data_IF_820819811179
#
_entry.id   IF_820819811179
#
_cell.length_a   1.000
_cell.length_b   1.000
_cell.length_c   1.000
_cell.angle_alpha   90.00
_cell.angle_beta   90.00
_cell.angle_gamma   90.00
#
_symmetry.space_group_name_H-M   'P 1'
#
loop_
_entity.id
_entity.type
_entity.pdbx_description
1 polymer ?
#
# COMPACT_ATOMS: atom_id res chain seq x y z
N UNK A 1 15.38 -13.28 -15.49
CA UNK A 1 14.69 -13.60 -14.44
C UNK A 1 13.95 -14.69 -14.03
N UNK A 2 14.37 -16.09 -13.53
CA UNK A 2 13.60 -17.10 -13.63
C UNK A 2 12.34 -17.19 -12.41
N UNK A 3 11.19 -18.20 -12.83
CA UNK A 3 9.89 -18.53 -12.60
C UNK A 3 10.27 -18.48 -10.75
N UNK A 4 11.60 -19.51 -10.83
CA UNK A 4 11.49 -19.90 -9.20
C UNK A 4 12.64 -19.07 -8.44
N UNK A 5 13.32 -18.33 -8.81
CA UNK A 5 13.57 -16.96 -7.96
C UNK A 5 12.75 -15.72 -7.81
N UNK A 6 11.52 -15.35 -8.62
CA UNK A 6 10.19 -14.85 -8.07
C UNK A 6 9.85 -15.32 -7.16
N UNK A 7 9.78 -16.49 -7.26
CA UNK A 7 8.71 -17.47 -6.32
C UNK A 7 9.25 -17.46 -4.94
N UNK A 8 10.81 -17.59 -4.84
CA UNK A 8 11.95 -18.00 -3.89
C UNK A 8 11.65 -16.19 -3.23
N UNK A 9 11.76 -14.81 -4.07
CA UNK A 9 12.01 -13.88 -3.46
C UNK A 9 10.55 -12.94 -2.80
N UNK A 10 9.25 -13.81 -3.41
CA UNK A 10 7.92 -13.70 -2.66
C UNK A 10 7.27 -14.65 -1.50
N UNK A 11 8.41 -15.51 -1.54
CA UNK A 11 8.77 -16.19 0.01
C UNK A 11 9.37 -15.58 0.91
N UNK A 12 10.43 -15.30 0.65
CA UNK A 12 11.31 -14.41 1.97
C UNK A 12 11.19 -13.51 2.74
N UNK A 13 10.54 -12.37 2.10
CA UNK A 13 9.68 -11.43 3.21
C UNK A 13 9.90 -9.94 3.12
N UNK A 14 10.91 -10.19 2.17
CA UNK A 14 11.57 -8.77 2.16
C UNK A 14 10.85 -7.98 0.84
N UNK A 15 9.57 -8.65 -0.19
CA UNK A 15 9.23 -7.69 -1.06
C UNK A 15 8.27 -7.01 -0.55
N UNK A 16 7.26 -7.61 0.32
CA UNK A 16 5.83 -6.85 1.45
C UNK A 16 6.37 -5.68 2.25
N UNK A 17 7.53 -6.05 2.91
CA UNK A 17 8.11 -4.85 3.90
C UNK A 17 8.88 -3.52 2.70
N UNK A 18 9.29 -3.73 1.45
CA UNK A 18 9.61 -2.94 0.63
C UNK A 18 8.61 -1.98 -0.38
N UNK A 19 7.77 -2.70 -0.35
CA UNK A 19 6.12 -2.12 -0.48
C UNK A 19 5.54 -1.43 0.28
N UNK A 20 5.85 -1.46 1.28
CA UNK A 20 5.43 -0.54 2.57
C UNK A 20 6.46 0.33 2.47
N UNK A 21 7.58 0.08 2.65
CA UNK A 21 8.46 1.46 2.48
C UNK A 21 8.68 2.23 1.46
N UNK A 22 7.87 1.80 0.02
CA UNK A 22 7.78 2.50 -0.73
C UNK A 22 6.26 3.51 -0.50
N UNK A 23 5.29 2.84 -0.44
CA UNK A 23 4.43 3.32 -0.05
C UNK A 23 4.17 4.70 1.14
N UNK A 24 4.92 4.40 2.02
CA UNK A 24 5.21 5.47 3.01
C UNK A 24 5.99 6.29 2.73
N UNK A 25 6.92 5.86 1.87
CA UNK A 25 8.02 7.51 0.90
C UNK A 25 6.89 8.06 0.10
N UNK A 26 5.87 7.54 -0.63
CA UNK A 26 5.00 8.19 -1.54
C UNK A 26 3.76 9.50 -0.69
N UNK A 27 3.97 8.75 0.33
CA UNK A 27 2.87 9.86 1.29
C UNK A 27 4.09 10.90 2.63
N UNK A 28 5.04 10.26 2.88
CA UNK A 28 5.78 11.58 3.96
C UNK A 28 6.21 12.59 3.09
N UNK A 29 6.89 12.08 1.98
CA UNK A 29 7.75 12.77 0.91
C UNK A 29 6.77 14.11 0.64
N UNK A 30 5.75 14.15 -0.16
CA UNK A 30 4.72 15.44 -0.45
C UNK A 30 4.46 15.98 1.00
N UNK A 31 4.08 15.18 1.98
CA UNK A 31 3.47 15.50 3.05
C UNK A 31 4.31 16.64 3.73
N UNK A 32 5.83 16.03 3.24
CA UNK A 32 7.02 16.97 3.67
C UNK A 32 7.72 18.65 3.49
N UNK A 33 7.26 18.52 2.13
CA UNK A 33 7.02 19.18 1.35
C UNK A 33 6.24 20.34 1.56
N UNK A 34 5.04 19.89 1.46
CA UNK A 34 3.82 20.96 1.92
C UNK A 34 3.92 21.43 3.31
N UNK A 35 4.41 20.75 4.23
CA UNK A 35 4.82 21.30 5.38
C UNK A 35 5.96 22.42 5.55
N UNK A 36 7.39 22.21 4.63
CA UNK A 36 8.33 23.18 5.02
C UNK A 36 7.86 24.21 3.79
N UNK A 37 7.78 24.35 2.36
CA UNK A 37 7.16 24.90 1.70
C UNK A 37 6.22 25.75 1.66
N UNK A 38 4.80 25.42 2.52
CA UNK A 38 3.44 25.85 2.55
C UNK A 38 2.82 26.18 1.35
N UNK A 39 3.08 25.34 0.39
CA UNK A 39 2.68 25.42 -0.84
C UNK A 39 1.96 23.93 -0.96
N UNK A 40 0.69 23.79 -1.27
CA UNK A 40 0.08 22.78 -1.43
C UNK A 40 0.29 22.45 -2.68
N UNK A 41 0.26 20.29 -3.08
CA UNK A 41 0.23 20.44 -3.84
C UNK A 41 -0.98 20.72 -5.26
N UNK A 42 -1.07 20.34 -6.45
CA UNK A 42 -2.77 20.33 -7.31
C UNK A 42 -3.16 19.59 -6.68
N UNK A 43 -4.75 19.60 -6.97
CA UNK A 43 -5.31 18.14 -6.45
C UNK A 43 -5.29 17.01 -7.31
N UNK A 44 -4.95 17.15 -9.09
CA UNK A 44 -4.92 16.23 -9.41
C UNK A 44 -2.93 15.39 -9.04
N UNK A 45 -2.70 15.94 -8.93
CA UNK A 45 -1.43 15.36 -7.75
C UNK A 45 -1.31 14.91 -6.65
N UNK A 46 -2.12 15.24 -5.48
CA UNK A 46 -2.75 15.15 -4.55
C UNK A 46 -3.29 13.84 -4.32
N UNK A 47 -4.15 13.68 -5.60
CA UNK A 47 -5.10 12.48 -6.25
C UNK A 47 -4.19 11.27 -6.64
N UNK A 48 -3.15 11.31 -7.30
CA UNK A 48 -2.53 10.20 -8.22
C UNK A 48 -1.22 10.04 -7.36
N UNK A 49 -0.78 10.59 -6.17
CA UNK A 49 0.23 10.15 -4.85
C UNK A 49 -0.63 8.96 -4.13
N UNK A 50 -2.05 9.75 -3.22
CA UNK A 50 -3.10 8.79 -2.17
C UNK A 50 -3.34 7.71 -3.26
N UNK A 51 -3.56 7.64 -4.44
CA UNK A 51 -3.97 6.41 -5.21
C UNK A 51 -2.91 5.18 -5.62
N UNK A 52 -1.99 5.88 -5.96
CA UNK A 52 -0.25 5.04 -5.87
C UNK A 52 0.18 4.44 -4.77
N UNK A 53 -0.05 5.52 -3.40
CA UNK A 53 0.26 4.51 -2.53
C UNK A 53 -0.62 3.57 -1.79
N UNK A 54 -1.90 4.00 -2.03
CA UNK A 54 -3.04 2.66 -1.56
C UNK A 54 -3.01 1.44 -2.40
N UNK A 55 -2.60 1.47 -3.77
CA UNK A 55 -1.82 0.63 -4.95
C UNK A 55 -1.19 0.08 -4.04
N UNK A 56 0.38 0.60 -3.63
CA UNK A 56 1.40 -0.08 -3.02
C UNK A 56 1.01 -0.62 -1.08
N UNK A 57 0.11 -0.19 -0.58
CA UNK A 57 -0.23 -0.92 0.55
C UNK A 57 -0.71 -2.17 0.12
N UNK A 58 -2.02 -1.85 -0.42
CA UNK A 58 -2.86 -3.21 -1.04
C UNK A 58 -1.63 -4.65 -1.31
N UNK A 59 -1.22 -4.04 -2.55
CA UNK A 59 -0.26 -5.27 -2.83
C UNK A 59 0.59 -6.04 -1.79
N UNK A 60 1.09 -5.30 -0.68
CA UNK A 60 2.08 -5.62 0.11
C UNK A 60 1.21 -6.33 0.83
N UNK A 61 0.55 -5.56 1.51
CA UNK A 61 -0.81 -6.69 2.41
C UNK A 61 -1.29 -7.54 1.40
N UNK A 62 -1.49 -8.25 0.46
CA UNK A 62 -2.20 -9.20 -0.57
C UNK A 62 -0.81 -10.41 -0.29
N UNK A 63 0.58 -9.82 -0.70
CA UNK A 63 1.79 -10.66 -1.00
C UNK A 63 1.72 -11.51 0.49
N UNK A 64 1.48 -10.39 1.75
CA UNK A 64 1.64 -11.13 3.19
C UNK A 64 0.46 -12.37 3.52
N UNK A 65 -0.60 -11.76 3.33
CA UNK A 65 -1.73 -12.65 3.27
C UNK A 65 -1.77 -13.99 2.49
N UNK A 66 -1.24 -14.11 0.90
CA UNK A 66 -0.91 -15.12 0.33
C UNK A 66 0.16 -15.87 0.68
N UNK A 67 1.41 -15.13 1.47
CA UNK A 67 2.52 -16.24 2.15
C UNK A 67 2.07 -16.43 3.17
N UNK A 68 0.86 -15.72 4.43
CA UNK A 68 0.91 -16.93 5.91
C UNK A 68 -0.11 -17.99 5.33
N UNK A 69 0.47 -18.84 6.31
CA UNK A 69 -0.20 -20.46 6.14
C UNK A 69 -1.83 -20.26 6.60
N UNK A 70 -2.42 -21.46 6.04
CA UNK A 70 -4.07 -21.31 6.68
C UNK A 70 -4.38 -21.44 8.32
N UNK A 71 -3.26 -21.67 8.77
CA UNK A 71 -3.60 -22.02 10.59
C UNK A 71 -2.71 -20.87 11.03
N UNK A 72 -2.78 -19.54 10.71
CA UNK A 72 -2.49 -18.41 11.26
C UNK A 72 -3.91 -17.31 11.91
N UNK A 73 -3.60 -17.84 12.88
CA UNK A 73 -5.01 -16.82 13.87
C UNK A 73 -5.01 -15.65 13.20
N UNK A 74 -4.22 -14.67 12.86
CA UNK A 74 -4.34 -13.42 12.81
C UNK A 74 -4.79 -12.94 11.06
N UNK A 75 -5.20 -13.98 10.05
CA UNK A 75 -5.52 -13.85 9.00
C UNK A 75 -7.20 -12.89 9.32
N UNK A 76 -7.82 -13.56 10.05
CA UNK A 76 -9.08 -12.66 10.07
C UNK A 76 -8.73 -11.04 10.38
N UNK A 77 -7.59 -10.45 11.25
CA UNK A 77 -7.30 -9.11 11.42
C UNK A 77 -6.29 -8.86 10.17
N UNK A 78 -5.77 -9.18 9.61
CA UNK A 78 -5.39 -8.52 7.89
C UNK A 78 -6.38 -8.70 7.04
N UNK A 79 -7.28 -9.67 7.01
CA UNK A 79 -8.65 -9.86 6.28
C UNK A 79 -9.42 -8.07 6.60
N UNK A 80 -9.72 -7.93 7.91
CA UNK A 80 -10.63 -6.75 8.53
C UNK A 80 -9.54 -5.72 7.81
N UNK A 81 -8.31 -5.22 8.19
CA UNK A 81 -7.45 -4.37 7.63
C UNK A 81 -7.63 -4.43 6.09
N UNK A 82 -7.71 -5.54 5.41
CA UNK A 82 -7.50 -4.89 3.54
C UNK A 82 -8.67 -4.25 3.54
N UNK A 83 -10.02 -4.76 3.66
CA UNK A 83 -11.59 -4.42 3.84
C UNK A 83 -11.60 -2.99 4.16
N UNK A 84 -10.65 -2.75 5.28
CA UNK A 84 -11.03 -1.49 5.78
C UNK A 84 -10.27 -0.26 4.54
N UNK A 85 -9.22 -0.70 4.48
CA UNK A 85 -8.35 0.25 3.52
C UNK A 85 -8.95 0.12 2.09
N UNK A 86 -9.77 -1.01 1.19
CA UNK A 86 -10.62 -1.05 0.59
C UNK A 86 -11.77 -0.05 0.48
N UNK A 87 -12.04 0.03 1.74
CA UNK A 87 -13.00 1.17 1.72
C UNK A 87 -12.90 2.48 1.87
N UNK A 88 -11.33 2.74 2.35
CA UNK A 88 -10.63 4.14 2.14
C UNK A 88 -10.81 4.56 1.01
N UNK A 89 -10.48 3.41 0.21
CA UNK A 89 -9.84 3.68 -1.14
C UNK A 89 -10.94 3.92 -1.69
N UNK A 90 -12.53 3.32 -2.55
CA UNK A 90 -13.74 3.45 -2.95
C UNK A 90 -13.77 4.22 -2.25
N UNK A 91 -13.83 5.55 -1.22
CA UNK A 91 -14.52 6.60 -0.46
C UNK A 91 -13.97 7.71 -1.31
N UNK A 92 -12.53 7.55 -1.22
CA UNK A 92 -11.63 8.60 -1.83
C UNK A 92 -12.01 8.87 -3.34
N UNK A 93 -12.15 7.40 -4.01
CA UNK A 93 -12.75 7.46 -5.78
C UNK A 93 -14.05 7.93 -5.75
N UNK A 94 -15.31 7.78 -5.05
CA UNK A 94 -16.59 8.48 -4.70
C UNK A 94 -16.59 10.13 -4.40
N UNK A 95 -15.99 10.03 -3.24
CA UNK A 95 -16.06 11.90 -3.30
C UNK A 95 -15.18 12.59 -3.91
N UNK A 96 -15.19 11.88 -5.39
CA UNK A 96 -14.00 12.23 -6.54
C UNK A 96 -15.29 12.39 -8.01
N UNK A 97 -16.18 11.92 -7.78
CA UNK A 97 -17.39 12.51 -8.40
C UNK A 97 -18.34 13.59 -8.15
#
# INVERSE_FOLDING_TARGET
MNKLDLILYIKTGNISSLLYLMALLIILIPITIVFVTDVPFSSTFSKISINTAFAFVMAGKILTLIKKKKTDKNIFVDIGILIGIFMAFIFNLTNLA
#
